data_IF_328356884263
#
_entry.id   IF_328356884263
#
_cell.length_a   1.000
_cell.length_b   1.000
_cell.length_c   1.000
_cell.angle_alpha   90.00
_cell.angle_beta   90.00
_cell.angle_gamma   90.00
#
_symmetry.space_group_name_H-M   'P 1'
#
loop_
_entity.id
_entity.type
_entity.pdbx_description
1 polymer ?
#
# COMPACT_ATOMS: atom_id res chain seq x y z
N UNK A 1 13.55 14.72 4.10
CA UNK A 1 13.83 13.02 4.43
C UNK A 1 14.90 12.46 4.00
N UNK A 2 15.65 12.26 5.48
CA UNK A 2 16.96 11.79 5.41
C UNK A 2 17.06 10.17 4.89
N UNK A 3 17.91 9.90 3.66
CA UNK A 3 18.46 8.61 3.28
C UNK A 3 18.87 8.01 4.54
N UNK A 4 19.20 8.40 5.58
CA UNK A 4 19.65 7.55 6.76
C UNK A 4 19.02 6.14 7.36
N UNK A 5 17.92 6.47 6.80
CA UNK A 5 16.71 5.83 7.34
C UNK A 5 15.78 4.80 6.62
N UNK A 6 16.42 4.76 5.56
CA UNK A 6 15.40 3.84 4.39
C UNK A 6 16.19 2.29 4.68
N UNK A 7 15.08 1.94 4.92
CA UNK A 7 15.27 0.35 5.70
C UNK A 7 14.13 -0.62 4.33
N UNK A 8 15.56 -1.26 3.53
CA UNK A 8 14.66 -2.41 2.67
C UNK A 8 13.78 -3.71 3.82
N UNK A 9 12.53 -4.12 3.07
CA UNK A 9 11.88 -4.74 3.83
C UNK A 9 11.76 -6.02 3.21
N UNK A 10 12.18 -7.50 4.02
CA UNK A 10 12.16 -8.90 3.64
C UNK A 10 11.38 -9.17 4.59
N UNK A 11 10.33 -10.24 3.85
CA UNK A 11 9.84 -10.40 4.62
C UNK A 11 10.08 -12.22 4.91
N UNK A 12 10.03 -12.71 6.01
CA UNK A 12 9.71 -14.27 5.74
C UNK A 12 8.54 -14.91 5.72
N UNK A 13 8.87 -16.67 5.01
CA UNK A 13 7.77 -17.34 4.71
C UNK A 13 6.57 -17.29 5.46
N UNK A 14 6.92 -17.18 6.61
CA UNK A 14 5.27 -17.50 7.65
C UNK A 14 4.61 -15.91 7.68
N UNK A 15 5.24 -14.50 7.55
CA UNK A 15 5.08 -13.30 7.17
C UNK A 15 4.51 -13.21 5.85
N UNK A 16 5.10 -13.62 5.26
CA UNK A 16 3.87 -14.27 3.30
C UNK A 16 2.42 -14.56 3.77
N UNK A 17 3.09 -15.72 4.38
CA UNK A 17 1.86 -16.96 4.92
C UNK A 17 0.76 -16.35 5.31
N UNK A 18 1.04 -15.33 6.13
CA UNK A 18 0.26 -15.02 7.26
C UNK A 18 -0.66 -13.27 6.48
N UNK A 19 0.11 -12.50 5.59
CA UNK A 19 -0.53 -11.88 4.75
C UNK A 19 -1.15 -12.05 3.51
N UNK A 20 -0.68 -13.35 3.20
CA UNK A 20 -1.75 -14.15 1.60
C UNK A 20 -2.71 -14.63 1.90
N UNK A 21 -2.57 -14.95 3.28
CA UNK A 21 -4.17 -15.63 4.11
C UNK A 21 -4.95 -14.41 3.79
N UNK A 22 -4.53 -13.41 4.75
CA UNK A 22 -5.89 -12.51 4.93
C UNK A 22 -5.93 -11.22 3.39
N UNK A 23 -5.05 -10.75 2.50
CA UNK A 23 -5.29 -10.68 1.72
C UNK A 23 -5.58 -11.18 0.21
N UNK A 24 -6.26 -12.86 0.42
CA UNK A 24 -6.85 -13.25 -0.03
C UNK A 24 -8.37 -13.27 -0.12
N UNK A 25 -8.71 -12.95 0.81
CA UNK A 25 -10.10 -12.75 1.66
C UNK A 25 -10.48 -11.42 0.77
N UNK A 26 -10.05 -10.29 0.38
CA UNK A 26 -9.70 -9.33 -0.34
C UNK A 26 -9.56 -9.31 -1.95
N UNK A 27 -8.27 -9.45 -1.92
CA UNK A 27 -8.30 -9.11 -3.37
C UNK A 27 -7.83 -10.61 -4.11
N UNK A 28 -8.17 -11.18 -5.21
CA UNK A 28 -7.93 -12.51 -5.56
C UNK A 28 -6.02 -12.26 -5.96
N UNK A 29 -5.28 -13.24 -5.25
CA UNK A 29 -4.14 -13.51 -5.56
C UNK A 29 -3.70 -14.87 -5.91
N UNK A 30 -3.01 -15.09 -7.29
CA UNK A 30 -3.34 -16.36 -7.79
C UNK A 30 -1.75 -16.90 -7.52
N UNK A 31 -2.05 -18.36 -6.81
CA UNK A 31 -0.93 -19.00 -6.81
C UNK A 31 0.07 -18.92 -7.69
N UNK A 32 -0.12 -18.98 -8.80
CA UNK A 32 1.00 -18.89 -10.29
C UNK A 32 1.72 -17.59 -10.15
N UNK A 33 1.09 -16.70 -9.16
CA UNK A 33 2.30 -15.23 -8.98
C UNK A 33 2.51 -15.05 -7.44
N UNK A 34 2.55 -16.15 -6.59
CA UNK A 34 3.05 -15.79 -5.41
C UNK A 34 4.92 -15.34 -5.37
N UNK A 35 5.44 -15.64 -6.11
CA UNK A 35 7.20 -15.20 -6.15
C UNK A 35 6.56 -13.78 -6.30
N UNK A 36 5.61 -13.39 -7.42
CA UNK A 36 5.81 -11.60 -8.05
C UNK A 36 4.94 -10.92 -6.62
N UNK A 37 3.84 -11.59 -5.90
CA UNK A 37 3.04 -10.84 -5.25
C UNK A 37 3.60 -10.95 -3.93
N UNK A 38 4.78 -11.65 -3.68
CA UNK A 38 5.49 -11.70 -2.19
C UNK A 38 6.27 -10.18 -2.44
N UNK A 39 6.83 -10.08 -3.75
CA UNK A 39 7.87 -9.10 -4.37
C UNK A 39 7.64 -7.70 -3.89
N UNK A 40 6.17 -7.78 -4.51
CA UNK A 40 5.31 -6.69 -4.56
C UNK A 40 4.94 -6.23 -3.18
N UNK A 41 4.75 -7.09 -1.97
CA UNK A 41 4.47 -6.71 -0.30
C UNK A 41 5.91 -5.90 0.02
N UNK A 42 7.02 -6.91 -0.59
CA UNK A 42 8.16 -6.52 0.24
C UNK A 42 8.71 -4.99 -0.52
N UNK A 43 8.00 -5.12 -1.57
CA UNK A 43 8.07 -3.48 -2.05
C UNK A 43 7.67 -2.29 -1.14
N UNK A 44 6.54 -2.62 -1.40
CA UNK A 44 4.85 -1.85 -0.11
C UNK A 44 5.74 -1.67 0.89
N UNK A 45 5.64 -2.54 1.78
CA UNK A 45 6.56 -2.49 3.37
C UNK A 45 7.48 -1.60 3.13
N UNK A 46 8.80 -1.82 1.94
CA UNK A 46 9.55 -0.89 2.29
C UNK A 46 9.54 0.34 2.09
N UNK A 47 8.63 0.69 1.24
CA UNK A 47 8.03 2.09 1.35
C UNK A 47 6.93 2.48 2.56
N UNK A 48 6.05 2.07 2.78
CA UNK A 48 5.60 1.96 3.77
C UNK A 48 5.79 1.91 5.37
N UNK A 49 6.73 0.92 5.51
CA UNK A 49 7.38 0.94 6.98
C UNK A 49 8.73 1.88 7.35
N UNK A 50 9.78 1.31 6.04
CA UNK A 50 11.18 1.41 6.07
C UNK A 50 11.54 2.80 5.06
N UNK A 51 10.23 3.72 4.91
CA UNK A 51 10.93 4.79 4.43
C UNK A 51 11.32 5.44 3.30
N UNK A 52 11.18 4.00 2.24
CA UNK A 52 11.96 4.52 0.95
C UNK A 52 10.98 4.79 -0.09
N UNK A 53 11.72 5.64 -0.94
CA UNK A 53 10.74 5.95 -1.96
C UNK A 53 10.55 4.53 -3.24
N UNK A 54 9.48 4.63 -4.07
CA UNK A 54 9.37 4.11 -5.12
C UNK A 54 10.73 3.80 -5.82
N UNK A 55 10.90 4.87 -5.71
CA UNK A 55 12.41 4.94 -7.45
C UNK A 55 13.38 4.56 -6.98
N UNK A 56 13.57 4.67 -5.79
CA UNK A 56 14.86 4.10 -5.04
C UNK A 56 15.16 2.75 -4.89
N UNK A 57 14.29 1.82 -4.91
CA UNK A 57 14.30 0.49 -4.83
C UNK A 57 14.50 -0.41 -6.17
N UNK A 58 15.57 -1.63 -6.38
CA UNK A 58 16.09 -1.91 -7.21
C UNK A 58 15.12 -3.04 -8.06
N UNK A 59 15.05 -2.73 -9.15
CA UNK A 59 14.24 -3.43 -10.09
C UNK A 59 14.40 -5.40 -10.42
N UNK A 60 15.41 -5.25 -10.10
CA UNK A 60 16.06 -6.64 -10.01
C UNK A 60 15.35 -7.66 -8.85
N UNK A 61 15.25 -6.32 -7.72
CA UNK A 61 14.85 -7.29 -6.30
C UNK A 61 13.81 -7.09 -5.69
N UNK A 62 12.62 -6.02 -6.46
CA UNK A 62 11.28 -5.38 -6.49
C UNK A 62 10.24 -5.42 -7.91
N UNK A 63 11.12 -5.03 -8.65
CA UNK A 63 10.38 -5.18 -9.94
C UNK A 63 9.65 -3.81 -10.41
N UNK A 64 8.95 -3.32 -11.21
CA UNK A 64 8.67 -2.33 -11.72
C UNK A 64 8.08 -1.65 -10.63
N UNK A 65 8.70 -0.14 -10.26
CA UNK A 65 8.41 0.32 -9.36
C UNK A 65 6.52 1.31 -9.49
N UNK A 66 6.96 1.92 -10.96
CA UNK A 66 5.11 2.79 -11.10
C UNK A 66 4.39 1.44 -11.05
N UNK A 67 4.10 0.05 -11.74
CA UNK A 67 3.22 -1.11 -11.34
C UNK A 67 3.17 -1.40 -9.90
N UNK A 68 4.20 -1.50 -9.05
CA UNK A 68 4.10 -1.92 -7.56
C UNK A 68 3.36 -0.42 -7.26
N UNK A 69 3.77 0.58 -7.67
CA UNK A 69 3.13 2.00 -6.62
C UNK A 69 1.60 1.98 -7.22
N UNK A 70 0.96 1.36 -8.51
CA UNK A 70 -0.12 1.69 -8.93
C UNK A 70 -0.73 0.77 -8.20
N UNK A 71 -0.43 -0.72 -8.10
CA UNK A 71 -1.03 -1.76 -6.97
C UNK A 71 -1.22 -1.44 -6.09
N UNK A 72 0.28 -0.93 -5.38
CA UNK A 72 -0.25 -0.29 -3.61
C UNK A 72 -1.27 0.58 -3.52
N UNK A 73 -1.40 1.68 -4.35
CA UNK A 73 -2.56 2.60 -4.55
C UNK A 73 -4.20 1.53 -4.37
N UNK A 74 -4.00 1.07 -5.14
CA UNK A 74 -5.36 0.06 -5.18
C UNK A 74 -5.45 -0.72 -4.18
N UNK A 75 -4.02 -1.30 -3.83
CA UNK A 75 -4.62 -2.11 -2.48
C UNK A 75 -4.82 -1.17 -0.99
N UNK A 76 -4.58 -0.10 -1.36
CA UNK A 76 -5.08 1.01 -0.14
C UNK A 76 -6.47 1.73 -0.12
N UNK A 77 -7.00 1.58 -1.33
CA UNK A 77 -8.35 2.09 -1.61
C UNK A 77 -9.27 1.32 -1.56
N UNK A 78 -8.95 -0.40 -1.79
CA UNK A 78 -9.69 -1.74 -1.58
C UNK A 78 -9.74 -1.47 0.52
N UNK A 79 -8.91 -0.96 1.33
CA UNK A 79 -8.63 -1.08 2.17
C UNK A 79 -7.83 -2.16 2.86
N UNK A 80 -7.35 -3.09 1.92
CA UNK A 80 -6.14 -4.49 1.69
C UNK A 80 -5.01 -4.35 2.97
N UNK A 81 -4.38 -3.38 3.11
CA UNK A 81 -3.68 -3.01 4.31
C UNK A 81 -4.13 -2.77 5.63
N UNK A 82 -5.39 -1.95 5.70
CA UNK A 82 -6.35 -2.00 6.61
C UNK A 82 -6.84 -3.17 7.42
N UNK A 83 -7.17 -4.05 6.74
CA UNK A 83 -7.92 -5.39 7.18
C UNK A 83 -6.31 -6.19 7.69
N UNK A 84 -5.32 -6.66 6.81
CA UNK A 84 -3.78 -6.52 6.99
C UNK A 84 -3.71 -6.53 8.50
N UNK A 85 -4.04 -5.01 8.48
CA UNK A 85 -3.61 -4.31 10.38
C UNK A 85 -4.78 -5.22 11.05
N UNK A 86 -6.20 -5.01 10.81
CA UNK A 86 -6.93 -5.36 11.79
C UNK A 86 -6.82 -7.16 12.25
N UNK A 87 -6.71 -8.09 11.24
CA UNK A 87 -6.51 -9.27 11.33
C UNK A 87 -4.95 -9.65 12.21
N UNK A 88 -4.20 -8.50 12.33
CA UNK A 88 -2.84 -9.20 12.85
C UNK A 88 -2.04 -10.08 12.10
N UNK A 89 -1.76 -9.91 10.74
CA UNK A 89 -1.29 -10.29 9.57
C UNK A 89 -0.06 -9.95 9.06
N UNK A 90 0.66 -8.35 9.89
CA UNK A 90 1.22 -7.88 9.68
C UNK A 90 2.18 -7.94 11.12
N UNK A 91 3.44 -7.76 11.22
CA UNK A 91 4.13 -7.29 12.45
C UNK A 91 4.11 -6.41 13.27
N UNK A 92 3.36 -6.19 14.82
CA UNK A 92 3.08 -4.65 15.39
C UNK A 92 3.78 -3.41 15.02
N UNK A 93 5.09 -3.92 15.03
CA UNK A 93 5.83 -2.63 14.24
C UNK A 93 5.78 -2.03 13.36
N UNK A 94 5.01 -3.01 12.36
CA UNK A 94 4.64 -2.12 10.93
C UNK A 94 3.43 -1.82 11.05
N UNK A 95 2.56 -2.26 11.79
CA UNK A 95 1.02 -2.03 11.46
C UNK A 95 0.70 -0.49 11.95
N UNK A 96 1.21 0.29 12.93
CA UNK A 96 1.22 1.62 13.07
C UNK A 96 1.54 2.35 11.83
N UNK A 97 2.76 2.41 11.32
CA UNK A 97 2.94 3.13 9.82
C UNK A 97 2.23 3.03 8.32
N UNK A 98 2.10 1.44 8.50
CA UNK A 98 0.82 1.20 7.76
C UNK A 98 -0.35 1.82 8.23
N UNK A 99 -1.32 2.16 8.82
CA UNK A 99 -2.54 2.59 9.19
C UNK A 99 -2.30 3.92 8.59
N UNK A 100 -1.29 4.46 9.01
CA UNK A 100 -0.99 5.97 9.14
C UNK A 100 -0.90 6.49 8.00
N UNK A 101 0.14 5.79 6.79
CA UNK A 101 0.14 6.07 5.64
C UNK A 101 -1.31 5.69 5.04
N UNK A 102 -1.72 5.04 4.85
CA UNK A 102 -3.29 3.97 4.53
C UNK A 102 -4.23 5.23 4.57
N UNK A 103 -4.56 5.81 6.15
CA UNK A 103 -5.43 6.60 6.39
C UNK A 103 -5.06 7.88 5.98
N UNK A 104 -3.92 8.89 5.53
CA UNK A 104 -3.26 9.57 5.21
C UNK A 104 -3.54 10.17 3.15
N UNK A 105 -3.46 8.77 2.75
CA UNK A 105 -3.68 8.63 1.77
C UNK A 105 -5.30 8.48 1.11
N UNK A 106 -5.86 7.66 2.06
CA UNK A 106 -7.58 7.83 1.52
C UNK A 106 -8.05 9.21 2.26
N UNK A 107 -7.65 9.86 2.85
CA UNK A 107 -7.90 11.35 3.79
C UNK A 107 -7.40 12.50 2.13
N UNK A 108 -6.27 12.55 1.29
CA UNK A 108 -5.94 12.86 0.63
C UNK A 108 -7.27 12.91 -0.37
N UNK A 109 -7.31 11.85 -1.04
CA UNK A 109 -8.25 11.29 -1.91
C UNK A 109 -9.71 11.96 -1.94
N UNK A 110 -10.38 11.47 -0.28
CA UNK A 110 -11.47 11.79 -0.44
C UNK A 110 -11.62 13.22 -0.11
N UNK A 111 -10.53 13.74 0.52
CA UNK A 111 -10.72 15.81 -0.13
C UNK A 111 -10.59 16.26 -1.54
N UNK A 112 -9.70 15.61 -2.70
CA UNK A 112 -9.98 15.50 -3.54
C UNK A 112 -10.87 15.49 -4.43
N UNK A 113 -12.09 14.05 -3.88
CA UNK A 113 -13.23 13.86 -4.69
C UNK A 113 -14.16 15.06 -4.02
N UNK A 114 -14.24 15.39 -2.76
CA UNK A 114 -14.78 16.56 -1.82
C UNK A 114 -14.94 18.24 -2.71
N UNK A 115 -13.56 18.51 -3.16
CA UNK A 115 -13.29 19.27 -3.89
C UNK A 115 -14.41 19.57 -5.09
N UNK A 116 -14.01 18.38 -5.70
CA UNK A 116 -14.82 18.26 -7.10
C UNK A 116 -16.02 18.55 -7.15
N UNK A 117 -16.55 17.91 -6.12
CA UNK A 117 -18.13 17.90 -6.13
C UNK A 117 -18.71 18.92 -5.56
N UNK A 118 -17.68 19.50 -4.47
CA UNK A 118 -18.28 21.28 -4.59
C UNK A 118 -18.19 22.04 -5.34
N UNK A 119 -16.93 21.88 -6.23
CA UNK A 119 -17.00 22.74 -7.77
C UNK A 119 -17.96 22.33 -8.80
N UNK A 120 -18.61 21.06 -9.06
CA UNK A 120 -19.90 21.11 -9.34
C UNK A 120 -21.19 21.57 -9.21
N UNK A 121 -21.11 21.61 -7.81
CA UNK A 121 -22.60 22.06 -7.15
C UNK A 121 -22.24 23.35 -7.15
N UNK A 122 -21.72 24.14 -6.88
CA UNK A 122 -21.02 25.63 -7.70
C UNK A 122 -20.93 26.07 -8.80
N UNK A 123 -20.67 25.20 -9.52
CA UNK A 123 -21.32 25.77 -10.76
C UNK A 123 -22.25 25.41 -11.62
N UNK A 124 -22.79 24.99 -10.60
CA UNK A 124 -24.61 24.44 -11.33
C UNK A 124 -25.54 25.67 -10.66
N UNK A 125 -25.10 26.36 -9.68
CA UNK A 125 -25.84 27.59 -9.06
C UNK A 125 -25.56 28.52 -9.56
N UNK A 126 -24.86 28.61 -10.71
CA UNK A 126 -24.88 30.23 -11.53
C UNK A 126 -25.58 29.97 -13.21
N UNK A 127 -26.14 28.82 -13.19
CA UNK A 127 -26.87 28.62 -14.65
C UNK A 127 -28.60 29.08 -14.04
#
# INVERSE_FOLDING_TARGET
MNDADATRVWMRDEEWAAIRSVASEIVLLRAVHDGNDRRFVNAALSVMVGNCYWMSLPPEQFGDWKSNRSRNDRWIERGVWAHLVERGAVAEEWSRKIAERSDRHRRQKQRRATRRRVKLLDDDRWE
#
